data_IF_681208906090
#
_entry.id   IF_681208906090
#
_cell.length_a   1.000
_cell.length_b   1.000
_cell.length_c   1.000
_cell.angle_alpha   90.00
_cell.angle_beta   90.00
_cell.angle_gamma   90.00
#
_symmetry.space_group_name_H-M   'P 1'
#
loop_
_entity.id
_entity.type
_entity.pdbx_description
1 polymer ?
#
# COMPACT_ATOMS: atom_id res chain seq x y z
N UNK A 1 23.75 46.79 -63.57
CA UNK A 1 22.79 47.24 -62.52
C UNK A 1 21.81 46.18 -62.15
N UNK A 2 21.63 45.55 -60.66
CA UNK A 2 21.34 44.50 -60.24
C UNK A 2 20.23 44.95 -59.09
N UNK A 3 18.56 45.05 -59.28
CA UNK A 3 17.86 45.31 -57.75
C UNK A 3 18.12 44.53 -56.85
N UNK A 4 18.29 45.04 -55.81
CA UNK A 4 18.42 44.04 -54.78
C UNK A 4 16.98 44.33 -54.00
N UNK A 5 16.02 43.14 -54.32
CA UNK A 5 14.62 42.92 -53.82
C UNK A 5 14.87 43.37 -52.24
N UNK A 6 13.88 43.91 -51.70
CA UNK A 6 13.29 44.19 -50.25
C UNK A 6 12.45 43.83 -49.93
N UNK A 7 12.62 42.61 -48.89
CA UNK A 7 11.74 41.49 -48.13
C UNK A 7 11.63 42.28 -46.95
N UNK A 8 10.34 42.76 -46.06
CA UNK A 8 10.59 43.23 -45.09
C UNK A 8 10.18 42.17 -43.80
N UNK A 9 11.16 41.99 -43.22
CA UNK A 9 11.25 40.91 -41.74
C UNK A 9 9.31 41.00 -41.22
N UNK A 10 8.86 40.13 -40.86
CA UNK A 10 7.66 39.62 -40.14
C UNK A 10 8.10 39.88 -38.80
N UNK A 11 7.94 40.79 -38.05
CA UNK A 11 7.93 40.21 -36.31
C UNK A 11 6.85 39.09 -35.85
N UNK A 12 7.79 38.20 -35.29
CA UNK A 12 7.67 37.17 -34.83
C UNK A 12 6.36 38.03 -33.40
N UNK A 13 5.21 37.74 -33.65
CA UNK A 13 3.61 38.12 -32.76
C UNK A 13 4.28 37.34 -31.46
N UNK A 14 5.47 37.01 -30.01
CA UNK A 14 5.70 36.74 -28.91
C UNK A 14 5.90 37.72 -28.35
N UNK A 15 4.52 38.85 -27.80
CA UNK A 15 4.85 39.43 -27.06
C UNK A 15 3.14 39.42 -26.65
N UNK A 16 2.19 38.22 -26.23
CA UNK A 16 0.74 38.46 -25.93
C UNK A 16 0.38 37.04 -25.48
N UNK A 17 1.61 36.23 -24.46
CA UNK A 17 0.64 35.39 -23.99
C UNK A 17 0.75 36.36 -22.45
N UNK A 18 -0.42 36.46 -21.90
CA UNK A 18 -1.18 37.16 -20.17
C UNK A 18 0.14 35.71 -19.59
N UNK A 19 0.86 35.89 -18.84
CA UNK A 19 1.38 35.26 -17.24
C UNK A 19 0.23 34.42 -16.72
N UNK A 20 -0.07 32.88 -17.09
CA UNK A 20 -0.87 32.30 -16.16
C UNK A 20 -0.11 32.13 -15.21
N UNK A 21 -1.51 32.51 -13.77
CA UNK A 21 -1.03 32.41 -12.63
C UNK A 21 -0.24 31.44 -12.28
N UNK A 22 1.02 31.30 -11.91
CA UNK A 22 1.59 30.28 -11.19
C UNK A 22 0.37 29.61 -10.32
N UNK A 23 -0.13 28.50 -10.60
CA UNK A 23 -0.15 27.24 -9.57
C UNK A 23 0.43 27.33 -8.14
N UNK A 24 -0.18 27.67 -6.95
CA UNK A 24 1.19 27.25 -6.30
C UNK A 24 1.47 25.96 -6.18
N UNK A 25 2.80 26.10 -5.99
CA UNK A 25 4.13 24.93 -7.00
C UNK A 25 4.18 23.78 -5.81
N UNK A 26 3.18 22.40 -6.06
CA UNK A 26 3.06 21.48 -5.17
C UNK A 26 4.53 21.00 -4.83
N UNK A 27 4.23 20.36 -3.38
CA UNK A 27 5.46 20.54 -2.89
C UNK A 27 6.74 19.01 -3.46
N UNK A 28 7.88 19.45 -3.84
CA UNK A 28 8.70 18.59 -4.65
C UNK A 28 8.65 17.71 -4.35
N UNK A 29 8.79 16.43 -5.32
CA UNK A 29 9.29 15.10 -5.40
C UNK A 29 9.97 14.86 -4.46
N UNK A 30 11.13 15.29 -3.90
CA UNK A 30 12.29 15.14 -3.42
C UNK A 30 12.13 15.58 -1.48
N UNK A 31 11.06 16.49 -1.46
CA UNK A 31 10.87 17.15 -0.37
C UNK A 31 10.04 16.48 0.24
N UNK A 32 8.76 15.66 -0.50
CA UNK A 32 7.44 14.73 -0.36
C UNK A 32 8.67 13.34 0.32
N UNK A 33 9.48 13.03 -0.40
CA UNK A 33 10.15 12.02 0.13
C UNK A 33 11.02 12.11 1.00
N UNK A 34 11.63 13.32 1.13
CA UNK A 34 11.78 13.48 2.82
C UNK A 34 11.46 13.81 3.85
N UNK A 35 10.07 13.71 3.58
CA UNK A 35 8.92 14.00 4.91
C UNK A 35 8.79 12.83 5.31
N UNK A 36 8.22 11.73 3.94
CA UNK A 36 7.75 10.63 4.39
C UNK A 36 8.49 9.72 5.50
N UNK A 37 10.45 10.14 4.58
CA UNK A 37 11.34 9.60 5.27
C UNK A 37 11.46 9.68 6.62
N UNK A 38 11.35 10.95 7.18
CA UNK A 38 11.35 11.58 8.22
C UNK A 38 10.81 10.69 9.69
N UNK A 39 9.76 10.51 8.75
CA UNK A 39 8.43 10.26 9.72
C UNK A 39 8.50 8.85 9.87
N UNK A 40 8.58 7.93 9.37
CA UNK A 40 9.55 6.78 9.47
C UNK A 40 10.24 6.30 9.69
N UNK A 41 11.30 7.42 10.21
CA UNK A 41 12.70 7.33 10.98
C UNK A 41 12.19 7.65 12.34
N UNK A 42 11.32 8.27 12.94
CA UNK A 42 10.53 8.82 14.37
C UNK A 42 9.98 7.56 14.48
N UNK A 43 9.06 7.01 13.74
CA UNK A 43 7.64 5.85 14.32
C UNK A 43 8.85 5.20 14.53
N UNK A 44 9.62 4.54 13.61
CA UNK A 44 10.80 3.29 14.01
C UNK A 44 11.64 3.54 15.50
N UNK A 45 12.06 5.19 15.98
CA UNK A 45 12.72 4.95 17.21
C UNK A 45 11.62 5.37 18.22
N UNK A 46 10.56 5.35 18.03
CA UNK A 46 9.65 5.32 18.98
C UNK A 46 9.30 4.15 19.37
N UNK A 47 8.80 3.08 18.40
CA UNK A 47 8.64 1.91 18.89
C UNK A 47 10.01 1.27 19.67
N UNK A 48 11.33 1.39 18.94
CA UNK A 48 12.52 1.08 19.44
C UNK A 48 12.07 1.68 21.18
N UNK A 49 12.33 2.73 21.69
CA UNK A 49 12.31 3.10 22.87
C UNK A 49 10.86 2.50 23.83
N UNK A 50 9.76 2.55 23.51
CA UNK A 50 9.10 1.83 24.06
C UNK A 50 9.15 0.45 24.01
N UNK A 51 9.75 -0.53 23.24
CA UNK A 51 10.06 -1.91 23.49
C UNK A 51 11.37 -1.56 24.56
N UNK A 52 12.56 -0.76 24.52
CA UNK A 52 13.40 -0.78 25.77
C UNK A 52 12.73 -0.26 27.10
N UNK A 53 11.64 0.40 27.00
CA UNK A 53 10.95 0.95 28.51
C UNK A 53 11.31 2.29 28.75
N UNK A 54 11.88 2.75 27.82
CA UNK A 54 12.70 4.37 27.96
C UNK A 54 11.16 5.05 27.27
N UNK A 55 9.99 5.53 28.23
CA UNK A 55 9.02 6.13 28.16
C UNK A 55 9.64 7.51 27.64
N UNK A 56 10.80 8.30 28.24
CA UNK A 56 11.12 9.42 28.35
C UNK A 56 11.47 9.83 26.76
N UNK A 57 12.36 8.77 25.94
CA UNK A 57 12.73 9.02 25.02
C UNK A 57 11.50 8.67 23.86
N UNK A 58 10.44 8.28 24.13
CA UNK A 58 9.30 7.74 23.38
C UNK A 58 8.44 9.00 23.37
N UNK A 59 8.59 9.67 24.72
CA UNK A 59 7.53 11.00 24.57
C UNK A 59 8.02 12.04 23.63
N UNK A 60 9.65 12.41 24.19
CA UNK A 60 10.27 13.52 23.17
C UNK A 60 9.61 13.36 21.72
N UNK A 61 10.03 11.84 20.96
CA UNK A 61 9.89 11.50 19.83
C UNK A 61 8.68 11.82 19.69
N UNK A 62 7.59 11.59 20.40
CA UNK A 62 6.51 12.24 19.81
C UNK A 62 5.81 13.13 19.93
N UNK A 63 6.50 13.95 20.59
CA UNK A 63 6.12 15.97 20.71
C UNK A 63 6.97 16.35 19.28
N UNK A 64 8.14 15.58 19.22
CA UNK A 64 9.06 16.01 17.50
C UNK A 64 7.82 15.61 16.43
N UNK A 65 7.51 14.23 16.24
CA UNK A 65 6.75 14.42 15.48
C UNK A 65 5.29 14.98 15.28
N UNK A 66 4.80 15.18 16.41
CA UNK A 66 3.66 16.12 16.57
C UNK A 66 4.49 17.98 16.06
N UNK A 67 4.84 18.38 16.63
CA UNK A 67 5.59 19.11 16.02
C UNK A 67 5.82 19.40 14.74
N UNK A 68 6.26 18.62 13.73
CA UNK A 68 6.32 18.00 12.40
C UNK A 68 5.31 17.64 11.50
N UNK A 69 3.93 18.28 12.53
CA UNK A 69 2.59 18.09 12.19
C UNK A 69 2.01 16.56 11.81
N UNK A 70 2.57 15.49 12.34
CA UNK A 70 2.28 13.72 12.97
C UNK A 70 2.07 13.30 11.55
N UNK A 71 1.36 12.31 11.71
CA UNK A 71 0.95 11.89 10.59
C UNK A 71 -0.49 12.26 9.48
N UNK A 72 -0.70 13.52 9.86
CA UNK A 72 -1.44 14.53 9.06
C UNK A 72 -0.77 14.74 7.95
N UNK A 73 0.59 15.17 8.22
CA UNK A 73 1.29 15.75 6.88
C UNK A 73 2.11 14.54 6.70
N UNK A 74 1.92 13.53 6.97
CA UNK A 74 2.75 12.41 6.32
C UNK A 74 1.59 11.88 5.26
N UNK A 75 0.77 11.51 5.93
CA UNK A 75 -0.78 11.54 4.58
C UNK A 75 -1.00 12.26 3.46
N UNK A 76 -0.84 13.91 3.67
CA UNK A 76 -1.10 14.48 2.96
C UNK A 76 0.33 14.58 1.85
N UNK A 77 1.31 14.12 1.89
CA UNK A 77 2.48 13.91 1.64
C UNK A 77 2.42 12.42 0.86
N UNK A 78 1.70 11.48 1.29
CA UNK A 78 1.32 10.15 0.56
C UNK A 78 0.12 10.10 -0.77
N UNK A 79 -0.80 11.41 -0.20
CA UNK A 79 -1.54 11.73 -1.36
C UNK A 79 -0.93 12.44 -1.82
N UNK A 80 -0.50 13.08 -2.49
CA UNK A 80 0.44 14.07 -3.29
C UNK A 80 1.51 12.47 -4.09
N UNK A 81 1.70 11.75 -3.46
CA UNK A 81 2.81 10.62 -3.82
C UNK A 81 1.83 9.67 -4.64
N UNK A 82 0.47 9.50 -4.21
CA UNK A 82 -0.18 8.42 -4.94
C UNK A 82 -1.13 9.03 -6.12
N UNK A 83 -1.03 10.55 -6.21
CA UNK A 83 -1.64 11.21 -7.65
C UNK A 83 -0.98 10.38 -8.67
N UNK A 84 -1.98 10.55 -9.71
CA UNK A 84 -1.73 10.15 -11.01
C UNK A 84 -0.33 10.67 -11.70
N UNK A 85 0.01 11.73 -12.00
CA UNK A 85 1.41 12.25 -12.10
C UNK A 85 3.14 12.11 -11.19
N UNK A 86 2.68 11.34 -10.26
CA UNK A 86 4.15 11.02 -8.85
C UNK A 86 4.07 9.46 -8.67
N UNK A 87 2.81 9.00 -8.39
CA UNK A 87 3.18 7.47 -8.03
C UNK A 87 1.77 6.83 -8.56
N UNK A 88 0.69 6.83 -9.06
CA UNK A 88 -0.57 6.63 -9.52
C UNK A 88 -1.46 5.53 -8.45
N UNK A 89 -2.57 5.25 -8.61
CA UNK A 89 -3.37 4.20 -7.85
C UNK A 89 -2.95 3.00 -8.02
N UNK A 90 -2.67 2.38 -7.05
CA UNK A 90 -2.13 0.63 -7.23
C UNK A 90 -3.20 -0.19 -7.42
N UNK A 91 -4.79 0.09 -6.97
CA UNK A 91 -6.13 -0.57 -7.05
C UNK A 91 -5.82 -0.68 -9.14
N UNK A 92 -5.57 -0.08 -10.07
CA UNK A 92 -6.04 -0.05 -10.88
C UNK A 92 -5.08 -1.38 -11.74
N UNK A 93 -3.92 -2.01 -10.74
CA UNK A 93 -3.19 -3.16 -11.46
C UNK A 93 -3.96 -4.27 -10.69
N UNK A 94 -4.65 -4.08 -9.26
CA UNK A 94 -5.11 -4.95 -9.22
C UNK A 94 -6.74 -5.14 -9.97
N UNK A 95 -7.31 -4.58 -10.52
CA UNK A 95 -8.33 -4.29 -11.33
C UNK A 95 -7.82 -4.60 -12.44
N UNK A 96 -6.69 -4.73 -13.23
CA UNK A 96 -6.16 -5.32 -14.13
C UNK A 96 -5.96 -7.10 -14.41
N UNK A 97 -5.82 -7.22 -13.13
CA UNK A 97 -5.68 -8.79 -12.66
C UNK A 97 -7.19 -9.39 -12.07
N UNK A 98 -7.72 -8.84 -11.75
CA UNK A 98 -9.22 -9.16 -11.58
C UNK A 98 -9.84 -9.10 -13.32
N UNK A 99 -9.56 -8.47 -14.21
CA UNK A 99 -10.71 -8.43 -15.52
C UNK A 99 -11.07 -9.83 -15.87
N UNK A 100 -10.53 -10.80 -16.24
CA UNK A 100 -10.71 -12.11 -16.19
C UNK A 100 -12.39 -12.59 -15.54
N UNK A 101 -12.53 -12.20 -14.38
CA UNK A 101 -13.58 -12.72 -13.40
C UNK A 101 -14.34 -11.34 -13.12
N UNK A 102 -14.12 -10.25 -13.83
CA UNK A 102 -14.64 -9.26 -13.19
C UNK A 102 -16.45 -8.81 -14.17
N UNK A 103 -16.36 -9.92 -15.18
CA UNK A 103 -18.13 -9.53 -15.42
C UNK A 103 -18.86 -10.49 -14.40
N UNK A 104 -18.52 -11.54 -14.12
CA UNK A 104 -18.90 -12.55 -12.84
C UNK A 104 -19.22 -12.25 -11.22
N UNK A 105 -18.13 -11.08 -10.88
CA UNK A 105 -18.06 -10.23 -10.20
C UNK A 105 -19.37 -9.28 -9.78
N UNK A 106 -19.14 -8.23 -11.10
CA UNK A 106 -20.48 -7.62 -11.24
C UNK A 106 -21.74 -7.98 -11.58
N UNK A 107 -22.19 -9.28 -12.07
CA UNK A 107 -23.28 -10.16 -12.05
C UNK A 107 -23.44 -10.71 -10.79
N UNK A 108 -22.77 -11.13 -9.89
CA UNK A 108 -23.22 -11.57 -7.44
C UNK A 108 -23.32 -10.02 -7.86
N UNK A 109 -22.73 -9.26 -8.20
CA UNK A 109 -23.32 -7.66 -7.04
C UNK A 109 -24.62 -7.51 -7.74
N UNK A 110 -24.95 -7.75 -8.98
CA UNK A 110 -26.26 -7.07 -9.36
C UNK A 110 -27.19 -8.28 -8.80
N UNK A 111 -26.70 -9.21 -7.95
CA UNK A 111 -28.00 -10.32 -7.48
C UNK A 111 -27.72 -9.79 -5.80
N UNK A 112 -27.13 -8.70 -5.62
CA UNK A 112 -27.22 -8.71 -3.95
C UNK A 112 -26.12 -9.78 -3.09
N UNK A 113 -24.87 -10.39 -4.24
CA UNK A 113 -23.64 -11.50 -3.73
C UNK A 113 -23.02 -10.74 -3.82
N UNK A 114 -22.58 -9.59 -3.43
CA UNK A 114 -21.42 -8.44 -4.14
C UNK A 114 -20.09 -9.23 -3.05
N UNK A 115 -18.86 -9.30 -3.41
CA UNK A 115 -17.94 -9.08 -2.65
C UNK A 115 -17.84 -8.47 -1.78
N UNK A 116 -16.68 -8.51 -0.85
CA UNK A 116 -16.21 -7.48 0.29
C UNK A 116 -15.35 -7.96 0.00
N UNK A 117 -14.67 -6.51 0.33
CA UNK A 117 -12.94 -6.07 -0.03
C UNK A 117 -12.48 -5.07 1.18
N UNK A 118 -11.61 -5.76 2.26
CA UNK A 118 -11.24 -4.38 2.90
C UNK A 118 -10.08 -3.93 2.73
N UNK A 119 -10.05 -2.55 2.54
CA UNK A 119 -8.87 -1.77 2.24
C UNK A 119 -8.14 -1.42 3.68
N UNK A 120 -7.04 -1.22 3.96
CA UNK A 120 -6.02 -1.07 4.63
C UNK A 120 -5.44 -0.01 4.29
N UNK A 121 -5.56 1.72 5.31
CA UNK A 121 -4.39 2.16 4.88
C UNK A 121 -5.16 3.21 3.70
N UNK A 122 -6.98 3.02 3.58
CA UNK A 122 -7.28 3.77 2.58
C UNK A 122 -7.05 5.36 2.81
N UNK A 123 -6.70 6.08 1.09
CA UNK A 123 -6.70 7.84 1.47
C UNK A 123 -7.97 7.86 0.43
N UNK A 124 -8.59 7.37 0.25
CA UNK A 124 -9.35 7.53 -0.71
C UNK A 124 -10.73 6.88 -1.07
N UNK A 125 -11.80 7.35 -1.04
CA UNK A 125 -12.80 6.40 -1.82
C UNK A 125 -13.28 6.44 -2.88
N UNK A 126 -12.50 7.06 -4.01
CA UNK A 126 -12.45 6.93 -5.19
C UNK A 126 -11.32 6.19 -6.15
N UNK A 127 -10.75 5.48 -5.31
CA UNK A 127 -9.80 4.50 -6.54
C UNK A 127 -10.44 3.79 -6.89
N UNK A 128 -9.99 3.06 -8.05
CA UNK A 128 -9.98 2.04 -9.27
C UNK A 128 -10.58 0.99 -8.86
N UNK A 129 -10.74 0.72 -7.64
CA UNK A 129 -11.47 -0.72 -6.75
C UNK A 129 -12.82 0.21 -6.24
N UNK A 130 -12.89 0.83 -5.47
CA UNK A 130 -13.83 1.77 -5.38
C UNK A 130 -14.93 2.09 -6.36
N UNK A 131 -14.41 2.36 -7.57
CA UNK A 131 -15.45 2.69 -8.64
C UNK A 131 -15.69 1.42 -9.21
N UNK A 132 -15.47 0.34 -8.83
CA UNK A 132 -15.71 -0.58 -10.31
C UNK A 132 -17.01 -1.42 -10.10
N UNK A 133 -17.50 -1.14 -9.04
CA UNK A 133 -19.20 -1.23 -8.27
C UNK A 133 -19.11 -2.93 -8.69
N UNK A 134 -18.18 -3.80 -8.22
CA UNK A 134 -17.65 -5.31 -8.35
C UNK A 134 -17.74 -5.64 -6.29
N UNK A 135 -17.06 -4.70 -6.09
CA UNK A 135 -17.34 -4.64 -4.38
C UNK A 135 -17.91 -4.19 -3.61
N UNK A 136 -18.75 -4.80 -2.15
CA UNK A 136 -18.57 -3.77 -1.33
C UNK A 136 -17.72 -3.63 0.30
N UNK A 137 -16.92 -2.44 0.19
CA UNK A 137 -15.70 -1.85 0.24
C UNK A 137 -16.10 -1.47 1.42
N UNK A 138 -15.01 -1.97 2.28
CA UNK A 138 -14.53 -1.54 3.84
C UNK A 138 -13.22 -1.04 4.04
N UNK A 139 -13.26 0.48 4.49
CA UNK A 139 -12.49 1.02 4.30
C UNK A 139 -11.89 1.69 5.36
N UNK A 140 -10.69 1.56 6.10
CA UNK A 140 -9.94 1.77 7.13
C UNK A 140 -8.77 2.34 7.11
N UNK A 141 -8.48 3.55 8.05
CA UNK A 141 -7.31 4.12 8.14
C UNK A 141 -6.91 5.17 9.70
N UNK A 142 -5.54 4.85 10.07
CA UNK A 142 -5.04 5.07 11.23
C UNK A 142 -5.57 6.51 11.42
N UNK A 143 -5.68 7.31 10.98
CA UNK A 143 -6.20 8.82 10.77
C UNK A 143 -6.72 8.86 9.97
N UNK A 144 -8.23 9.18 10.14
CA UNK A 144 -8.99 9.17 8.81
C UNK A 144 -9.42 10.28 8.07
N UNK A 145 -8.88 10.84 6.73
CA UNK A 145 -8.89 12.67 5.94
C UNK A 145 -10.10 12.39 5.22
N UNK A 146 -11.32 11.34 5.32
CA UNK A 146 -12.12 11.30 4.49
C UNK A 146 -13.49 10.55 4.67
N UNK A 147 -14.70 11.55 4.65
CA UNK A 147 -16.17 10.47 4.71
C UNK A 147 -16.08 8.92 4.01
N UNK A 148 -16.64 8.18 4.57
CA UNK A 148 -16.31 6.94 3.99
C UNK A 148 -15.56 5.81 3.65
N UNK A 149 -14.44 6.49 5.04
CA UNK A 149 -12.94 5.89 5.52
C UNK A 149 -13.50 5.95 7.21
N UNK A 150 -13.26 4.70 7.60
CA UNK A 150 -13.46 4.35 9.31
C UNK A 150 -12.05 4.85 9.59
N UNK A 151 -12.00 5.53 10.99
CA UNK A 151 -10.74 5.65 11.54
C UNK A 151 -10.48 4.36 12.50
N UNK A 152 -9.99 3.17 12.44
CA UNK A 152 -9.95 2.08 12.91
C UNK A 152 -8.35 1.50 12.87
N UNK A 153 -7.34 1.51 13.64
CA UNK A 153 -6.23 0.48 13.58
C UNK A 153 -6.67 -1.27 13.27
N UNK A 154 -5.88 -1.83 12.04
CA UNK A 154 -6.13 -3.10 11.63
C UNK A 154 -5.81 -4.32 12.51
N UNK A 155 -4.53 -3.93 13.60
CA UNK A 155 -4.03 -4.73 14.44
C UNK A 155 -4.82 -4.93 15.76
N UNK A 156 -5.95 -3.71 16.29
CA UNK A 156 -6.37 -3.64 17.03
C UNK A 156 -8.07 -4.24 16.60
N UNK A 157 -8.53 -4.26 15.70
CA UNK A 157 -9.47 -4.51 14.80
C UNK A 157 -10.04 -5.62 15.43
N UNK A 158 -11.06 -6.23 16.51
CA UNK A 158 -11.28 -7.70 16.81
C UNK A 158 -11.88 -8.54 15.82
N UNK A 159 -11.19 -9.50 15.78
CA UNK A 159 -11.73 -10.76 15.16
C UNK A 159 -12.74 -10.90 14.73
N UNK A 160 -13.47 -11.83 13.37
CA UNK A 160 -14.33 -11.73 12.65
C UNK A 160 -15.67 -12.51 14.06
N UNK A 161 -16.58 -12.20 14.33
CA UNK A 161 -17.26 -12.81 15.28
C UNK A 161 -18.02 -13.77 14.29
N UNK A 162 -18.71 -13.89 12.81
CA UNK A 162 -18.92 -14.68 12.15
C UNK A 162 -18.09 -14.21 10.81
N UNK A 163 -19.36 -15.51 9.52
CA UNK A 163 -18.74 -15.29 8.31
C UNK A 163 -19.31 -14.01 7.72
N UNK A 164 -20.12 -13.22 8.05
CA UNK A 164 -20.38 -11.98 7.88
C UNK A 164 -19.14 -11.17 8.34
N UNK A 165 -18.20 -10.90 8.86
CA UNK A 165 -17.46 -10.09 9.27
C UNK A 165 -16.05 -10.48 8.72
N UNK A 166 -16.01 -11.01 7.43
CA UNK A 166 -14.75 -11.93 7.13
C UNK A 166 -14.96 -11.20 5.27
N UNK A 167 -14.04 -10.95 4.65
CA UNK A 167 -13.63 -10.36 3.12
C UNK A 167 -13.07 -11.62 2.25
N UNK A 168 -13.61 -11.21 1.01
CA UNK A 168 -13.39 -11.97 0.23
C UNK A 168 -11.30 -11.53 -0.02
N UNK A 169 -11.41 -10.20 -0.15
CA UNK A 169 -10.12 -9.61 -0.43
C UNK A 169 -9.46 -8.39 0.26
N UNK A 170 -8.56 -8.61 0.81
CA UNK A 170 -8.17 -7.27 1.46
C UNK A 170 -6.58 -6.83 0.65
N UNK A 171 -6.99 -5.28 0.67
CA UNK A 171 -5.58 -4.79 0.47
C UNK A 171 -4.47 -4.18 1.14
N UNK A 172 -3.09 -4.59 1.18
CA UNK A 172 -2.53 -4.24 2.11
C UNK A 172 -1.12 -3.21 1.07
N UNK A 173 -1.88 -1.84 0.42
CA UNK A 173 -1.23 -1.45 -0.62
C UNK A 173 -0.10 -0.18 0.37
N UNK A 174 0.66 -0.26 0.26
CA UNK A 174 1.82 0.28 0.67
C UNK A 174 1.61 0.61 2.48
N UNK A 175 1.14 -0.40 3.05
CA UNK A 175 0.84 -0.02 4.30
C UNK A 175 1.68 -1.30 5.26
N UNK A 176 1.85 -2.68 4.60
CA UNK A 176 3.05 -3.43 5.46
C UNK A 176 4.40 -2.86 5.93
N UNK A 177 4.84 -1.91 4.99
CA UNK A 177 5.89 -1.25 5.17
C UNK A 177 5.91 0.16 6.01
N UNK A 178 4.71 0.47 6.75
CA UNK A 178 4.45 1.54 7.47
C UNK A 178 4.63 1.32 9.19
N UNK A 179 4.19 -0.44 9.45
CA UNK A 179 3.96 -1.18 10.25
C UNK A 179 5.68 -0.68 10.77
N UNK A 180 6.27 -0.44 12.19
CA UNK A 180 7.69 -0.03 12.70
C UNK A 180 8.42 -1.16 12.58
N UNK A 181 8.11 -2.59 13.78
CA UNK A 181 8.98 -3.50 13.71
C UNK A 181 8.87 -4.63 12.95
N UNK A 182 9.61 -5.36 12.86
CA UNK A 182 9.28 -6.58 11.85
C UNK A 182 8.27 -7.53 12.75
N UNK A 183 7.99 -7.80 14.09
CA UNK A 183 7.09 -8.66 14.40
C UNK A 183 5.67 -8.22 14.01
N UNK A 184 5.50 -6.91 14.94
CA UNK A 184 4.41 -6.37 14.10
C UNK A 184 4.04 -6.46 12.80
N UNK A 185 4.88 -6.64 11.60
CA UNK A 185 4.27 -6.78 10.31
C UNK A 185 4.30 -8.63 9.98
N UNK A 186 5.12 -9.71 10.68
CA UNK A 186 4.64 -10.80 10.55
C UNK A 186 3.15 -10.89 10.96
N UNK A 187 3.05 -10.04 12.40
CA UNK A 187 1.32 -10.38 13.06
C UNK A 187 0.57 -9.45 11.65
N UNK A 188 0.55 -8.54 11.40
CA UNK A 188 -0.48 -7.92 10.12
C UNK A 188 -0.47 -8.77 9.02
N UNK A 189 0.53 -10.06 8.65
CA UNK A 189 0.30 -10.42 8.09
C UNK A 189 -0.53 -12.25 8.16
N UNK A 190 -0.22 -12.47 9.29
CA UNK A 190 -1.10 -13.71 9.98
C UNK A 190 -2.32 -13.82 10.37
N UNK A 191 -2.60 -11.94 10.60
CA UNK A 191 -4.35 -11.33 11.03
C UNK A 191 -4.58 -11.26 9.62
N UNK A 192 -4.61 -11.15 8.35
CA UNK A 192 -4.84 -11.46 7.31
C UNK A 192 -5.82 -12.33 6.87
N UNK A 193 -4.95 -13.85 7.24
CA UNK A 193 -5.55 -14.71 7.44
C UNK A 193 -7.49 -14.81 8.20
N UNK A 194 -7.21 -14.25 9.33
CA UNK A 194 -8.76 -14.66 10.17
C UNK A 194 -9.46 -13.71 9.31
N UNK A 195 -8.77 -12.84 9.21
CA UNK A 195 -10.17 -11.65 8.27
C UNK A 195 -10.88 -12.25 6.83
N UNK A 196 -10.00 -13.44 5.81
CA UNK A 196 -10.30 -13.61 4.39
C UNK A 196 -11.00 -14.83 4.91
N UNK A 197 -12.42 -14.50 4.03
CA UNK A 197 -13.55 -15.37 4.13
C UNK A 197 -13.12 -16.68 4.11
N UNK A 198 -13.36 -17.96 4.59
CA UNK A 198 -13.60 -19.29 4.64
C UNK A 198 -14.32 -20.22 4.05
N UNK A 199 -14.08 -21.06 2.70
CA UNK A 199 -14.32 -21.66 2.13
C UNK A 199 -15.76 -20.89 1.07
N UNK A 200 -15.39 -21.33 -0.42
CA UNK A 200 -16.05 -19.73 -1.32
C UNK A 200 -16.53 -20.60 -2.28
N UNK A 201 -17.95 -20.36 -2.70
CA UNK A 201 -18.66 -21.13 -4.08
C UNK A 201 -18.42 -20.03 -4.81
N UNK A 202 -16.81 -19.77 -5.13
CA UNK A 202 -16.72 -19.17 -6.48
C UNK A 202 -16.04 -19.85 -7.49
N UNK A 203 -16.54 -21.00 -8.07
CA UNK A 203 -15.82 -21.83 -9.20
C UNK A 203 -15.52 -21.04 -10.40
N UNK A 204 -16.10 -20.18 -10.34
CA UNK A 204 -15.29 -19.30 -11.77
C UNK A 204 -14.27 -17.90 -11.13
N UNK A 205 -13.61 -18.23 -10.17
CA UNK A 205 -12.88 -17.23 -9.07
C UNK A 205 -12.09 -18.04 -8.17
N UNK A 206 -12.21 -19.04 -8.12
CA UNK A 206 -11.31 -19.78 -7.15
C UNK A 206 -10.10 -19.72 -7.36
N UNK A 207 -8.94 -19.69 -8.33
CA UNK A 207 -7.68 -19.07 -8.32
C UNK A 207 -7.31 -17.99 -8.12
N UNK A 208 -8.09 -16.86 -8.00
CA UNK A 208 -8.09 -15.62 -7.28
C UNK A 208 -8.85 -15.21 -5.89
N UNK A 209 -9.31 -16.17 -5.57
CA UNK A 209 -10.09 -15.76 -3.97
C UNK A 209 -9.89 -16.98 -3.35
N UNK A 210 -10.32 -16.72 -1.64
CA UNK A 210 -9.89 -15.17 -1.08
C UNK A 210 -8.47 -14.76 -1.34
N UNK A 211 -8.34 -13.52 -1.31
CA UNK A 211 -6.87 -13.30 -1.79
C UNK A 211 -6.36 -12.08 -0.81
N UNK A 212 -5.04 -11.69 -0.74
CA UNK A 212 -4.29 -10.82 0.03
C UNK A 212 -3.43 -9.41 -1.09
N UNK A 213 -4.20 -8.77 -2.11
CA UNK A 213 -3.27 -7.31 -2.49
C UNK A 213 -2.27 -7.22 -1.77
N UNK A 214 -1.11 -6.95 -1.96
CA UNK A 214 0.24 -6.87 -1.35
C UNK A 214 1.43 -5.91 -1.89
N UNK A 215 1.04 -4.50 -1.63
CA UNK A 215 1.78 -3.56 -2.57
C UNK A 215 3.45 -3.21 -1.28
N UNK A 216 4.52 -3.17 -1.83
CA UNK A 216 5.68 -2.95 -0.99
C UNK A 216 6.76 -2.08 -1.93
N UNK A 217 7.10 -1.00 -1.06
CA UNK A 217 7.96 -0.45 -1.93
C UNK A 217 9.36 -1.78 -2.19
N UNK A 218 9.91 -1.73 -3.57
CA UNK A 218 10.58 -2.36 -4.44
C UNK A 218 12.04 -2.52 -3.76
N UNK A 219 12.54 -1.54 -2.66
CA UNK A 219 13.81 -1.65 -2.21
C UNK A 219 13.76 -3.15 -0.97
N UNK A 220 12.67 -3.10 -0.26
CA UNK A 220 12.06 -3.80 1.04
C UNK A 220 12.64 -5.47 0.37
N UNK A 221 12.28 -6.05 -0.45
CA UNK A 221 12.78 -7.15 -1.31
C UNK A 221 13.67 -7.09 -2.28
N UNK A 222 14.40 -5.83 -3.55
CA UNK A 222 15.44 -6.19 -3.63
C UNK A 222 16.42 -5.26 -3.56
N UNK A 223 16.61 -4.87 -1.93
CA UNK A 223 17.45 -4.29 -1.50
C UNK A 223 17.63 -4.16 -0.09
N UNK A 224 17.03 -5.02 0.84
CA UNK A 224 16.95 -5.42 2.18
C UNK A 224 18.29 -6.21 2.53
N UNK A 225 18.56 -6.06 3.72
CA UNK A 225 19.36 -7.06 4.35
C UNK A 225 18.80 -8.56 5.08
N UNK A 226 17.59 -8.78 4.82
CA UNK A 226 17.25 -9.33 6.18
C UNK A 226 15.69 -9.67 5.40
N UNK A 227 15.29 -9.26 4.39
CA UNK A 227 14.23 -10.23 3.41
C UNK A 227 14.27 -10.17 2.05
N UNK A 228 14.65 -10.69 1.63
CA UNK A 228 13.99 -11.14 -0.07
C UNK A 228 12.35 -11.38 -1.01
N UNK A 229 12.14 -11.52 -1.87
CA UNK A 229 11.19 -12.67 -2.19
C UNK A 229 11.39 -13.88 -2.00
N UNK A 230 12.46 -14.27 -1.89
CA UNK A 230 12.72 -15.94 -1.82
C UNK A 230 11.98 -15.67 -0.11
N UNK A 231 12.65 -15.38 0.30
CA UNK A 231 11.93 -15.23 2.03
C UNK A 231 10.88 -14.90 2.52
N UNK A 232 10.02 -14.08 1.72
CA UNK A 232 8.71 -13.14 1.58
C UNK A 232 7.55 -14.50 1.07
N UNK A 233 8.00 -15.17 -0.06
CA UNK A 233 7.32 -16.41 -0.38
C UNK A 233 6.94 -17.40 0.90
N UNK A 234 8.50 -17.67 1.40
CA UNK A 234 8.43 -18.54 2.55
C UNK A 234 7.65 -18.46 3.19
N UNK A 235 7.66 -17.36 4.35
CA UNK A 235 6.57 -16.51 5.25
C UNK A 235 5.14 -16.59 4.50
N UNK A 236 4.88 -16.13 3.22
CA UNK A 236 3.54 -15.85 3.08
C UNK A 236 2.71 -18.07 2.47
N UNK A 237 3.44 -18.69 2.62
CA UNK A 237 3.36 -19.96 2.19
C UNK A 237 3.37 -20.65 3.36
N UNK A 238 3.89 -20.19 4.47
CA UNK A 238 4.07 -20.95 6.00
C UNK A 238 2.26 -20.21 6.12
N UNK A 239 1.73 -19.30 5.95
CA UNK A 239 0.54 -18.67 6.23
C UNK A 239 -0.69 -19.75 5.71
N UNK A 240 -0.17 -20.12 4.58
CA UNK A 240 -1.08 -20.86 3.27
C UNK A 240 -1.29 -20.11 2.06
N UNK A 241 -0.66 -19.03 2.24
CA UNK A 241 -0.57 -18.37 0.95
C UNK A 241 -0.40 -18.99 -0.37
N UNK A 242 -0.77 -19.06 -1.94
CA UNK A 242 0.40 -18.99 -2.97
C UNK A 242 0.40 -17.54 -3.66
N UNK A 243 1.26 -17.59 -4.27
CA UNK A 243 1.36 -16.07 -5.19
C UNK A 243 0.92 -16.64 -6.70
N UNK A 244 -0.23 -15.80 -7.10
CA UNK A 244 -1.13 -15.77 -8.24
C UNK A 244 -0.24 -14.85 -8.95
N UNK A 245 -0.07 -13.65 -8.64
CA UNK A 245 0.36 -13.00 -9.60
C UNK A 245 1.31 -11.48 -9.04
N UNK A 246 2.26 -11.55 -9.70
CA UNK A 246 3.48 -10.75 -9.27
C UNK A 246 3.81 -9.34 -10.86
N UNK A 247 4.01 -8.50 -9.82
CA UNK A 247 4.81 -7.21 -10.49
C UNK A 247 5.68 -6.62 -10.38
N UNK A 248 6.97 -6.51 -10.11
CA UNK A 248 8.30 -5.46 -9.86
C UNK A 248 8.25 -4.45 -11.32
N UNK A 249 8.35 -2.93 -10.54
CA UNK A 249 8.87 -1.84 -11.25
C UNK A 249 9.94 -0.82 -10.23
N UNK A 250 10.35 -0.35 -11.03
CA UNK A 250 11.72 0.46 -10.48
C UNK A 250 11.54 0.97 -8.45
N UNK A 251 9.87 1.31 -8.71
CA UNK A 251 9.80 1.66 -6.85
C UNK A 251 9.08 0.96 -6.51
N UNK A 252 8.33 0.18 -7.03
CA UNK A 252 7.34 -0.83 -5.92
C UNK A 252 7.12 -2.10 -6.55
N UNK A 253 7.16 -3.15 -5.75
CA UNK A 253 6.51 -4.18 -6.09
C UNK A 253 5.03 -4.91 -5.66
N UNK A 254 4.86 -5.69 -6.50
CA UNK A 254 2.99 -5.92 -6.03
C UNK A 254 2.90 -7.28 -6.11
N UNK A 255 2.12 -7.92 -5.59
CA UNK A 255 1.29 -9.43 -5.16
C UNK A 255 0.15 -9.28 -5.03
N UNK A 256 -0.19 -10.40 -5.47
CA UNK A 256 -1.51 -11.18 -5.30
C UNK A 256 -1.26 -12.76 -4.76
N UNK A 257 -1.81 -12.97 -3.71
CA UNK A 257 -1.51 -13.95 -2.77
C UNK A 257 -3.10 -14.51 -2.71
N UNK A 258 -3.42 -16.16 -3.05
CA UNK A 258 -4.57 -16.75 -2.55
C UNK A 258 -4.09 -17.37 -1.46
N UNK A 259 -5.06 -17.26 -0.59
CA UNK A 259 -5.04 -18.21 0.73
C UNK A 259 -5.72 -19.22 0.21
N UNK A 260 -5.23 -20.37 0.32
CA UNK A 260 -5.54 -21.98 0.29
C UNK A 260 -5.76 -22.36 1.56
N UNK A 261 -7.22 -22.66 1.43
CA UNK A 261 -8.06 -23.08 2.77
C UNK A 261 -7.87 -25.12 2.97
N UNK A 262 -7.58 -25.39 2.12
CA UNK A 262 -7.69 -26.77 1.67
C UNK A 262 -5.83 -27.50 2.09
N UNK A 263 -5.42 -26.27 1.95
CA UNK A 263 -4.22 -26.58 2.60
C UNK A 263 -3.85 -26.15 4.11
N UNK A 264 -4.01 -27.20 4.88
CA UNK A 264 -3.07 -26.87 6.80
C UNK A 264 -1.76 -26.26 6.78
N UNK A 265 -2.09 -24.79 7.32
CA UNK A 265 -0.97 -23.98 7.06
C UNK A 265 0.20 -24.12 8.46
N UNK A 266 1.45 -25.06 7.76
CA UNK A 266 2.52 -24.68 8.64
C UNK A 266 3.06 -24.03 9.02
N UNK A 267 2.50 -23.15 9.77
CA UNK A 267 3.42 -21.41 10.59
C UNK A 267 4.67 -22.45 10.78
N UNK A 268 5.67 -21.48 10.21
CA UNK A 268 7.22 -21.84 10.78
C UNK A 268 7.42 -20.11 11.53
N UNK A 269 8.32 -20.31 12.50
CA UNK A 269 8.93 -19.45 13.13
C UNK A 269 10.30 -18.81 11.96
N UNK A 270 9.79 -17.23 11.54
CA UNK A 270 11.12 -16.67 10.93
C UNK A 270 11.40 -15.40 11.95
N UNK A 271 12.88 -16.13 12.10
CA UNK A 271 13.36 -14.95 12.82
C UNK A 271 14.20 -14.25 11.81
N UNK A 272 14.67 -12.93 12.25
CA UNK A 272 15.28 -11.98 11.68
C UNK A 272 16.85 -12.37 11.20
N UNK A 273 16.81 -13.30 10.56
CA UNK A 273 18.24 -13.54 9.99
C UNK A 273 18.47 -12.89 8.97
N UNK A 274 20.17 -12.59 8.43
CA UNK A 274 20.39 -11.51 7.24
C UNK A 274 20.48 -12.70 5.89
N UNK A 275 19.80 -12.76 5.06
CA UNK A 275 19.51 -13.00 3.77
C UNK A 275 20.59 -12.77 2.11
N UNK A 276 20.60 -11.15 2.75
CA UNK A 276 21.98 -10.62 2.05
C UNK A 276 22.81 -9.65 2.71
N UNK A 277 24.25 -10.16 2.51
CA UNK A 277 24.83 -8.63 3.82
C UNK A 277 24.79 -7.48 2.11
N UNK A 278 25.69 -7.04 2.99
CA UNK A 278 25.94 -5.00 2.77
C UNK A 278 25.45 -3.81 3.26
N UNK A 279 26.36 -3.36 2.98
CA UNK A 279 26.17 -1.82 4.03
C UNK A 279 25.55 -1.10 3.31
N UNK A 280 24.95 -0.88 2.30
CA UNK A 280 24.31 -0.27 1.14
C UNK A 280 22.95 -0.30 1.20
N UNK A 281 22.14 -1.61 1.99
CA UNK A 281 20.89 -2.47 1.98
C UNK A 281 20.53 -1.97 3.36
N UNK A 282 18.90 -1.76 3.00
CA UNK A 282 17.73 -1.26 4.09
C UNK A 282 17.64 -2.06 4.93
N UNK A 283 17.19 -2.39 6.21
CA UNK A 283 16.99 -3.42 7.31
C UNK A 283 15.35 -3.63 7.48
N UNK A 284 15.01 -3.82 6.15
CA UNK A 284 13.37 -3.86 6.12
C UNK A 284 13.38 -5.36 6.64
N UNK A 285 12.43 -6.19 7.29
CA UNK A 285 11.99 -7.43 8.15
C UNK A 285 11.09 -7.92 8.62
N UNK A 286 10.89 -9.42 8.14
CA UNK A 286 9.44 -9.58 8.43
C UNK A 286 9.83 -10.70 9.72
N UNK A 287 9.73 -10.70 10.83
CA UNK A 287 9.24 -11.78 11.82
C UNK A 287 7.62 -12.50 11.92
N UNK A 288 7.92 -13.40 11.73
CA UNK A 288 6.68 -14.53 12.21
C UNK A 288 7.43 -15.55 13.41
N UNK A 289 6.07 -15.45 14.52
CA UNK A 289 6.83 -16.61 15.49
C UNK A 289 5.14 -16.56 16.10
#
# INVERSE_FOLDING_TARGET
MTNKSYRPKLKLLSHSRPLVANRPSSISRKATRALIRAHHVLEKRKAKALAAGDLATAEALSQQSSAQGGIQNYQQASLIGQSNSRGGDSSKLLMEWLMPVLPGLKDKATKGQCLRMLEVGALSTTNTCSRSCAFEMTRIDLNSQAKGIEQQDFMDREPPADQGDTFDIISLSLVLNYVPDPVGRGEMLRRTVTFLRKGHDLEFAKDLFPSLFLVLPAPCVTNSRYLDEAKLSEIMESLGYAMVKRKLTNKLVYYLWVLNHDQIPKVKNFKKVEVKPGKSRNNFAIVLQ
#
